data_IF_554219451610
#
_entry.id   IF_554219451610
#
_cell.length_a   1.000
_cell.length_b   1.000
_cell.length_c   1.000
_cell.angle_alpha   90.00
_cell.angle_beta   90.00
_cell.angle_gamma   90.00
#
_symmetry.space_group_name_H-M   'P 1'
#
loop_
_entity.id
_entity.type
_entity.pdbx_description
1 polymer ?
#
# COMPACT_ATOMS: atom_id res chain seq x y z
N UNK A 1 29.19 -8.00 -6.40
CA UNK A 1 28.21 -8.09 -5.63
C UNK A 1 27.39 -9.05 -4.92
N UNK A 2 27.66 -9.13 -3.56
CA UNK A 2 27.18 -10.53 -3.31
C UNK A 2 25.77 -11.04 -3.70
N UNK A 3 25.80 -12.23 -3.76
CA UNK A 3 23.90 -12.26 -3.73
C UNK A 3 23.08 -12.05 -2.38
N UNK A 4 23.50 -12.35 -1.34
CA UNK A 4 22.97 -11.85 -0.61
C UNK A 4 22.71 -10.24 -0.34
N UNK A 5 23.49 -9.48 -0.82
CA UNK A 5 24.13 -7.91 -0.49
C UNK A 5 22.41 -7.65 -1.68
N UNK A 6 22.35 -8.44 -2.91
CA UNK A 6 21.77 -7.78 -3.86
C UNK A 6 20.39 -8.33 -3.00
N UNK A 7 19.74 -9.01 -2.74
CA UNK A 7 18.65 -9.37 -2.15
C UNK A 7 18.23 -9.19 -1.09
N UNK A 8 19.21 -8.10 0.01
CA UNK A 8 18.98 -7.45 0.85
C UNK A 8 18.22 -5.45 -0.13
N UNK A 9 19.58 -5.33 -0.98
CA UNK A 9 18.93 -4.36 -1.85
C UNK A 9 16.99 -4.23 -1.76
N UNK A 10 17.18 -4.86 -2.52
CA UNK A 10 15.14 -5.68 -3.25
C UNK A 10 14.75 -5.46 -2.22
N UNK A 11 14.57 -6.26 -1.09
CA UNK A 11 14.02 -6.09 -0.10
C UNK A 11 13.68 -4.62 0.92
N UNK A 12 14.95 -3.84 1.10
CA UNK A 12 15.10 -2.49 0.98
C UNK A 12 14.06 -2.07 0.14
N UNK A 13 14.29 -1.70 -1.00
CA UNK A 13 13.50 -1.24 -2.11
C UNK A 13 12.26 -1.22 -2.20
N UNK A 14 11.67 -2.53 -1.82
CA UNK A 14 9.59 -3.36 -1.72
C UNK A 14 9.50 -2.46 -0.49
N UNK A 15 10.35 -2.73 0.93
CA UNK A 15 9.81 -2.00 1.50
C UNK A 15 9.53 -0.77 1.92
N UNK A 16 10.17 -0.07 0.98
CA UNK A 16 10.03 1.78 1.03
C UNK A 16 8.96 1.80 0.40
N UNK A 17 8.85 1.29 -0.97
CA UNK A 17 7.34 1.43 -1.48
C UNK A 17 6.20 0.91 -0.79
N UNK A 18 6.21 -0.26 0.17
CA UNK A 18 4.76 -0.33 0.76
C UNK A 18 4.80 0.75 1.84
N UNK A 19 6.01 1.30 2.21
CA UNK A 19 5.93 2.17 3.87
C UNK A 19 5.41 3.38 2.59
N UNK A 20 5.53 4.30 1.33
CA UNK A 20 5.36 5.35 1.03
C UNK A 20 4.02 5.08 0.57
N UNK A 21 3.16 3.62 -0.28
CA UNK A 21 1.70 3.37 -0.21
C UNK A 21 0.74 3.85 0.95
N UNK A 22 1.46 3.08 2.13
CA UNK A 22 0.95 3.15 3.66
C UNK A 22 1.02 4.35 4.20
N UNK A 23 1.83 5.14 3.88
CA UNK A 23 1.82 6.59 4.61
C UNK A 23 1.01 7.40 3.71
N UNK A 24 0.62 7.38 2.25
CA UNK A 24 -0.40 8.51 1.63
C UNK A 24 -2.05 7.55 1.77
N UNK A 25 -1.88 6.21 2.02
CA UNK A 25 -3.45 5.24 3.05
C UNK A 25 -3.63 5.79 3.67
N UNK A 26 -3.29 6.06 5.20
CA UNK A 26 -3.12 6.48 6.14
C UNK A 26 -3.33 7.81 5.77
N UNK A 27 -3.36 8.87 5.39
CA UNK A 27 -3.52 9.88 5.86
C UNK A 27 -4.72 10.72 5.70
N UNK A 28 -5.00 12.20 6.77
CA UNK A 28 -6.10 12.34 7.26
C UNK A 28 -6.82 13.21 5.90
N UNK A 29 -5.89 13.30 5.02
CA UNK A 29 -6.08 14.46 3.71
C UNK A 29 -5.57 13.70 2.45
N UNK A 30 -6.24 13.92 1.51
CA UNK A 30 -5.92 13.46 0.24
C UNK A 30 -5.94 13.92 -0.72
N UNK A 31 -5.04 14.58 -1.79
CA UNK A 31 -5.21 15.19 -3.22
C UNK A 31 -4.95 14.40 -4.16
N UNK A 32 -4.94 14.82 -5.62
CA UNK A 32 -5.15 13.97 -6.81
C UNK A 32 -3.74 13.74 -7.19
N UNK A 33 -2.82 14.25 -6.37
CA UNK A 33 -1.61 13.96 -6.50
C UNK A 33 -1.15 13.29 -5.54
N UNK A 34 -1.84 13.02 -4.41
CA UNK A 34 -1.57 11.94 -3.28
C UNK A 34 -2.09 10.30 -3.71
N UNK A 35 -3.02 10.63 -5.24
CA UNK A 35 -3.78 9.28 -5.69
C UNK A 35 -2.63 8.87 -6.61
N UNK A 36 -2.07 10.31 -7.15
CA UNK A 36 -1.08 9.85 -8.48
C UNK A 36 -0.05 9.01 -7.69
N UNK A 37 0.46 9.61 -6.85
CA UNK A 37 1.82 9.12 -5.86
C UNK A 37 1.56 7.43 -5.52
N UNK A 38 0.59 7.51 -4.94
CA UNK A 38 0.12 6.20 -4.45
C UNK A 38 0.46 4.81 -5.10
N UNK A 39 -0.64 4.84 -6.45
CA UNK A 39 -0.05 4.00 -7.70
C UNK A 39 1.30 3.11 -7.76
N UNK A 40 1.74 4.04 -8.22
CA UNK A 40 3.44 4.06 -8.59
C UNK A 40 4.07 2.88 -7.46
N UNK A 41 3.78 3.15 -6.30
CA UNK A 41 4.42 2.66 -5.08
C UNK A 41 4.16 1.34 -4.45
N UNK A 42 3.00 1.24 -4.86
CA UNK A 42 1.92 -0.06 -4.76
C UNK A 42 1.99 -0.99 -5.41
N UNK A 43 2.23 -0.48 -7.10
CA UNK A 43 2.25 -0.95 -8.12
C UNK A 43 4.17 -2.04 -8.19
N UNK A 44 4.44 -1.29 -7.63
CA UNK A 44 6.65 -1.76 -7.54
C UNK A 44 6.59 -2.23 -5.98
N UNK A 45 5.57 -2.11 -5.05
CA UNK A 45 5.67 -3.31 -4.23
C UNK A 45 4.99 -4.38 -4.39
N UNK A 46 3.27 -4.52 -4.96
CA UNK A 46 3.15 -5.79 -5.25
C UNK A 46 4.07 -6.76 -6.10
N UNK A 47 4.52 -5.91 -7.49
CA UNK A 47 4.81 -6.94 -8.21
C UNK A 47 6.24 -7.39 -7.68
N UNK A 48 6.95 -6.56 -7.21
CA UNK A 48 8.80 -6.70 -6.49
C UNK A 48 8.33 -7.84 -5.24
N UNK A 49 7.11 -7.87 -4.51
CA UNK A 49 6.59 -8.23 -3.46
C UNK A 49 6.51 -10.16 -3.94
N UNK A 50 6.17 -10.51 -5.28
CA UNK A 50 5.23 -11.86 -5.54
C UNK A 50 6.85 -12.18 -5.92
N UNK A 51 8.16 -11.40 -6.76
CA UNK A 51 9.46 -11.68 -7.21
C UNK A 51 10.13 -12.76 -5.60
N UNK A 52 9.98 -11.17 -4.82
CA UNK A 52 10.85 -11.60 -3.68
C UNK A 52 9.97 -12.78 -2.89
N UNK A 53 8.31 -13.34 -3.18
CA UNK A 53 8.11 -14.09 -1.83
C UNK A 53 6.91 -15.10 -2.77
N UNK A 54 7.43 -15.80 -3.51
CA UNK A 54 6.75 -16.18 -5.20
C UNK A 54 5.84 -17.36 -4.37
N UNK A 55 6.21 -18.08 -3.02
CA UNK A 55 4.76 -18.80 -2.33
C UNK A 55 4.08 -18.15 -1.53
N UNK A 56 4.11 -16.95 -1.46
CA UNK A 56 2.65 -16.18 -1.13
C UNK A 56 2.08 -15.82 -2.56
N UNK A 57 0.56 -15.86 -2.33
CA UNK A 57 -0.28 -15.91 -3.79
C UNK A 57 -1.02 -13.97 -2.83
N UNK A 58 -1.84 -13.43 -3.98
CA UNK A 58 -1.67 -12.18 -3.68
C UNK A 58 -3.32 -12.68 -3.28
N UNK A 59 -3.53 -12.11 -2.19
CA UNK A 59 -5.29 -11.79 -1.44
C UNK A 59 -5.87 -11.17 -1.65
N UNK A 60 -7.10 -10.76 -1.19
CA UNK A 60 -8.09 -9.72 -1.32
C UNK A 60 -8.03 -8.74 -1.37
N UNK A 61 -7.08 -8.30 0.13
CA UNK A 61 -6.88 -7.22 0.42
C UNK A 61 -6.10 -6.29 -0.84
N UNK A 62 -5.06 -7.14 -0.94
CA UNK A 62 -4.01 -6.44 -2.41
C UNK A 62 -4.65 -5.97 -3.48
N UNK A 63 -6.04 -6.46 -4.02
CA UNK A 63 -6.46 -6.52 -5.10
C UNK A 63 -7.38 -4.89 -4.59
N UNK A 64 -8.03 -5.14 -3.52
CA UNK A 64 -8.73 -3.87 -2.99
C UNK A 64 -7.90 -2.59 -2.66
N UNK A 65 -6.74 -3.09 -2.65
CA UNK A 65 -5.56 -1.71 -2.88
C UNK A 65 -4.99 -1.23 -4.07
N UNK A 66 -5.39 -2.08 -4.78
CA UNK A 66 -5.45 -1.37 -6.56
C UNK A 66 -6.50 -0.15 -6.55
N UNK A 67 -7.47 -0.10 -6.09
CA UNK A 67 -8.41 0.62 -6.16
C UNK A 67 -8.10 2.12 -4.93
N UNK A 68 -7.90 1.89 -4.05
CA UNK A 68 -7.21 3.12 -3.15
C UNK A 68 -7.05 4.41 -3.98
N UNK A 69 -6.69 4.73 -5.09
CA UNK A 69 -6.60 5.94 -5.94
C UNK A 69 -8.07 6.55 -6.47
N UNK A 70 -8.70 5.53 -6.72
CA UNK A 70 -10.02 5.93 -6.83
C UNK A 70 -11.22 6.01 -5.70
N UNK A 71 -10.87 5.55 -5.08
CA UNK A 71 -11.60 5.70 -3.51
C UNK A 71 -10.98 6.99 -3.22
N UNK A 72 -9.89 7.97 -3.32
CA UNK A 72 -9.17 8.65 -3.09
C UNK A 72 -10.03 10.09 -3.67
N UNK A 73 -9.76 10.32 -4.63
CA UNK A 73 -10.68 10.64 -5.92
C UNK A 73 -12.11 11.01 -5.41
N UNK A 74 -13.02 10.06 -5.24
CA UNK A 74 -14.37 9.87 -5.06
C UNK A 74 -14.74 10.05 -3.40
N UNK A 75 -14.18 9.29 -2.56
CA UNK A 75 -14.40 9.73 -1.70
C UNK A 75 -14.01 10.39 -0.28
N UNK A 76 -12.58 10.89 -0.44
CA UNK A 76 -11.41 11.11 0.11
C UNK A 76 -11.09 10.63 0.98
N UNK A 77 -10.14 10.76 2.47
CA UNK A 77 -9.44 10.22 3.18
C UNK A 77 -9.89 8.80 3.39
N UNK A 78 -8.98 7.84 3.12
CA UNK A 78 -9.56 6.62 3.75
C UNK A 78 -9.85 6.22 5.53
N UNK A 79 -9.17 7.44 5.93
CA UNK A 79 -9.31 7.31 7.62
C UNK A 79 -10.68 7.75 8.03
N UNK A 80 -11.61 8.42 6.91
CA UNK A 80 -12.37 8.92 7.52
C UNK A 80 -13.57 8.30 6.90
N UNK A 81 -13.31 7.27 6.70
CA UNK A 81 -14.62 6.19 6.01
C UNK A 81 -14.27 4.65 7.29
N UNK A 82 -13.72 5.25 7.68
CA UNK A 82 -12.78 3.88 8.85
C UNK A 82 -14.20 3.62 9.83
N UNK A 83 -14.47 2.23 10.09
CA UNK A 83 -15.15 1.34 11.15
C UNK A 83 -14.43 1.43 12.51
N UNK A 84 -13.58 2.26 12.57
CA UNK A 84 -12.95 2.43 14.01
C UNK A 84 -13.76 2.91 15.03
N UNK A 85 -14.58 3.58 14.67
CA UNK A 85 -15.75 4.39 15.80
C UNK A 85 -16.80 3.03 16.33
N UNK A 86 -17.05 2.28 15.12
CA UNK A 86 -17.99 1.25 15.56
C UNK A 86 -17.09 0.35 16.09
N UNK A 87 -15.65 -0.13 16.29
CA UNK A 87 -14.86 -1.56 17.22
C UNK A 87 -15.17 -1.14 17.99
N UNK A 88 -14.78 0.63 18.73
CA UNK A 88 -15.01 0.87 20.17
C UNK A 88 -16.22 1.07 20.74
N UNK A 89 -17.65 0.86 19.84
CA UNK A 89 -18.82 0.84 20.34
C UNK A 89 -18.93 -0.61 20.86
N UNK A 90 -18.41 -1.50 20.31
CA UNK A 90 -19.07 -3.23 20.96
C UNK A 90 -17.72 -3.74 21.65
N UNK A 91 -16.57 -2.91 21.60
CA UNK A 91 -16.01 -3.59 23.23
C UNK A 91 -16.21 -3.22 24.83
#
# INVERSE_FOLDING_TARGET
MGQSEELANELTKNTFHLISAIKIARSWTVSIDDATAFAPHWKKFHLSNQHLFRKQKSKPNHHFADHIPELFQRWGPAQASATWGYEYLIG
#
